data_IF_150871057777
#
_entry.id   IF_150871057777
#
_cell.length_a   1.000
_cell.length_b   1.000
_cell.length_c   1.000
_cell.angle_alpha   90.00
_cell.angle_beta   90.00
_cell.angle_gamma   90.00
#
_symmetry.space_group_name_H-M   'P 1'
#
loop_
_entity.id
_entity.type
_entity.pdbx_description
1 polymer ?
#
# COMPACT_ATOMS: atom_id res chain seq x y z
N UNK A 1 10.15 -4.57 -1.23
CA UNK A 1 8.97 -4.79 -1.86
C UNK A 1 8.26 -5.85 -2.03
N UNK A 2 7.20 -5.80 -2.09
CA UNK A 2 6.17 -6.91 -1.99
C UNK A 2 5.69 -7.89 -2.92
N UNK A 3 4.55 -8.49 -3.15
CA UNK A 3 3.93 -9.33 -3.88
C UNK A 3 2.25 -9.27 -3.34
N UNK A 4 1.27 -8.32 -3.46
CA UNK A 4 0.12 -8.01 -2.61
C UNK A 4 -0.59 -8.85 -4.05
N UNK A 5 -1.49 -10.24 -3.46
CA UNK A 5 -1.98 -10.75 -4.31
C UNK A 5 -4.04 -11.05 -4.26
N UNK A 6 -4.44 -11.51 -5.13
CA UNK A 6 -5.75 -11.53 -4.79
C UNK A 6 -6.62 -11.76 -3.33
N UNK A 7 -5.61 -12.78 -2.67
CA UNK A 7 -6.09 -13.83 -1.78
C UNK A 7 -5.91 -12.92 -0.30
N UNK A 8 -4.43 -12.32 -0.44
CA UNK A 8 -4.25 -11.36 0.75
C UNK A 8 -5.76 -10.66 0.53
N UNK A 9 -6.16 -9.54 -0.35
CA UNK A 9 -6.95 -8.42 -0.50
C UNK A 9 -8.45 -9.48 0.01
N UNK A 10 -8.57 -10.85 -0.12
CA UNK A 10 -9.90 -11.46 0.29
C UNK A 10 -10.19 -11.70 1.57
N UNK A 11 -8.74 -11.96 2.31
CA UNK A 11 -8.83 -12.32 3.57
C UNK A 11 -8.60 -11.40 4.84
N UNK A 12 -7.77 -10.18 3.97
CA UNK A 12 -7.59 -9.18 5.23
C UNK A 12 -8.79 -8.03 5.43
N UNK A 13 -8.93 -7.43 6.72
CA UNK A 13 -9.77 -6.64 7.26
C UNK A 13 -9.18 -5.12 5.97
N UNK A 14 -7.80 -4.88 6.35
CA UNK A 14 -7.24 -3.79 6.06
C UNK A 14 -5.63 -4.08 5.44
N UNK A 15 -5.00 -3.23 4.79
CA UNK A 15 -3.63 -3.09 4.36
C UNK A 15 -3.20 -1.62 4.45
N UNK A 16 -1.76 -1.62 5.42
CA UNK A 16 -1.51 -0.18 5.06
C UNK A 16 0.36 -0.77 4.89
N UNK A 17 0.39 -0.19 3.66
CA UNK A 17 1.55 -0.15 3.01
C UNK A 17 3.02 1.24 3.46
N UNK A 18 4.01 0.98 3.52
CA UNK A 18 4.92 1.71 4.10
C UNK A 18 4.96 3.09 2.86
N UNK A 19 4.66 4.36 3.32
CA UNK A 19 4.96 5.29 2.45
C UNK A 19 6.02 6.29 1.92
N UNK A 20 7.34 5.78 2.37
CA UNK A 20 8.93 6.02 2.37
C UNK A 20 9.51 5.35 1.38
N UNK A 21 10.70 5.21 0.51
CA UNK A 21 11.43 4.81 0.20
C UNK A 21 12.83 5.11 0.31
N UNK A 22 14.26 4.91 0.76
CA UNK A 22 14.07 3.89 2.38
C UNK A 22 12.86 3.92 3.20
N UNK A 23 12.45 2.46 3.73
CA UNK A 23 11.90 2.41 4.51
C UNK A 23 11.67 2.73 6.14
N UNK A 24 12.06 4.26 6.29
CA UNK A 24 11.78 5.04 7.92
C UNK A 24 10.79 5.35 8.41
N UNK A 25 9.67 4.92 8.31
CA UNK A 25 8.36 5.09 8.60
C UNK A 25 7.24 3.80 8.91
N UNK A 26 8.29 2.71 9.11
CA UNK A 26 8.08 1.48 9.71
C UNK A 26 7.30 1.60 11.09
N UNK A 27 7.45 2.21 12.31
CA UNK A 27 6.75 2.62 13.45
C UNK A 27 5.68 3.11 13.19
N UNK A 28 5.31 4.21 11.95
CA UNK A 28 4.08 4.76 11.74
C UNK A 28 3.07 3.97 11.12
N UNK A 29 3.58 3.37 10.40
CA UNK A 29 3.19 2.35 9.54
C UNK A 29 2.03 1.04 10.18
N UNK A 30 3.25 0.96 11.03
CA UNK A 30 2.41 -0.41 12.11
C UNK A 30 1.48 0.35 13.03
N UNK A 31 1.71 1.48 13.85
CA UNK A 31 0.95 2.20 14.95
C UNK A 31 -0.79 2.60 14.05
N UNK A 32 -0.22 3.17 12.50
CA UNK A 32 -1.63 3.06 12.05
C UNK A 32 -2.47 1.73 11.89
N UNK A 33 -1.80 0.94 11.60
CA UNK A 33 -2.30 -0.72 10.99
C UNK A 33 -2.89 -0.74 12.70
N UNK A 34 -2.68 -1.35 13.37
CA UNK A 34 -3.14 -1.25 15.01
C UNK A 34 -4.20 -0.47 15.10
N UNK A 35 -4.07 0.99 14.75
CA UNK A 35 -5.37 1.62 15.53
C UNK A 35 -6.61 1.75 14.49
N UNK A 36 -6.53 1.35 13.25
CA UNK A 36 -7.61 0.52 12.59
C UNK A 36 -8.41 -0.36 12.88
N UNK A 37 -7.57 -1.40 13.16
CA UNK A 37 -7.78 -2.83 13.58
C UNK A 37 -8.36 -2.79 14.86
N UNK A 38 -7.97 -1.21 16.00
CA UNK A 38 -8.86 -1.74 17.08
C UNK A 38 -10.24 -0.68 16.56
N UNK A 39 -9.90 0.24 16.18
CA UNK A 39 -11.28 1.00 15.21
C UNK A 39 -12.69 -0.34 14.96
N UNK A 40 -12.27 -1.25 14.10
CA UNK A 40 -13.05 -2.55 13.91
C UNK A 40 -13.21 -3.27 14.77
N UNK A 41 -12.24 -3.57 15.93
CA UNK A 41 -13.21 -4.39 16.87
C UNK A 41 -13.87 -3.60 17.95
N UNK A 42 -13.73 -2.30 18.19
CA UNK A 42 -14.69 -1.58 18.92
C UNK A 42 -15.97 -1.52 17.46
N UNK A 43 -16.37 -2.00 16.54
CA UNK A 43 -17.27 -1.79 15.44
C UNK A 43 -17.59 0.02 15.02
N UNK A 44 -16.35 1.02 15.01
CA UNK A 44 -16.58 2.28 15.08
C UNK A 44 -16.50 2.19 13.56
N UNK A 45 -15.70 1.46 12.68
CA UNK A 45 -15.40 1.45 11.37
C UNK A 45 -15.83 -0.26 10.54
N UNK A 46 -15.94 -0.06 9.33
CA UNK A 46 -16.47 -1.22 8.70
C UNK A 46 -15.72 -0.97 6.98
N UNK A 47 -14.80 -1.69 7.04
CA UNK A 47 -13.76 -1.87 5.76
C UNK A 47 -14.17 -2.27 4.68
N UNK A 48 -13.79 -1.65 3.15
CA UNK A 48 -13.97 -2.22 2.17
C UNK A 48 -13.00 -2.78 1.31
N UNK A 49 -12.23 -3.55 0.73
CA UNK A 49 -10.65 -3.11 0.00
C UNK A 49 -11.10 -3.64 -1.05
N UNK A 50 -10.44 -2.65 -1.64
CA UNK A 50 -10.21 -2.34 -3.19
C UNK A 50 -8.90 -2.84 -3.94
N UNK A 51 -8.70 -3.31 -4.81
CA UNK A 51 -6.93 -3.43 -5.66
C UNK A 51 -7.23 -3.27 -6.78
N UNK A 52 -6.48 -2.45 -7.53
CA UNK A 52 -6.13 -2.21 -9.28
C UNK A 52 -5.09 -2.54 -9.28
N UNK A 53 -4.35 -3.46 -9.69
CA UNK A 53 -3.31 -4.15 -10.65
C UNK A 53 -2.70 -3.24 -11.81
N UNK A 54 -1.67 -2.67 -11.80
CA UNK A 54 -1.22 -1.86 -12.80
C UNK A 54 -0.41 -3.17 -13.55
N UNK A 55 -0.40 -3.64 -14.47
CA UNK A 55 0.31 -4.68 -15.46
C UNK A 55 1.47 -3.94 -15.94
N UNK A 56 2.66 -3.76 -14.90
CA UNK A 56 3.60 -2.80 -15.50
C UNK A 56 4.98 -2.97 -14.24
N UNK A 57 5.71 -3.78 -14.65
CA UNK A 57 7.21 -3.97 -13.91
C UNK A 57 7.92 -2.33 -13.59
N UNK A 58 7.91 -2.14 -12.28
CA UNK A 58 8.80 -0.46 -12.41
C UNK A 58 10.33 -0.56 -12.31
N UNK A 59 11.13 -0.97 -13.39
CA UNK A 59 12.38 -0.60 -13.61
C UNK A 59 13.15 1.18 -13.26
N UNK A 60 14.27 0.73 -12.75
CA UNK A 60 14.93 1.81 -12.06
C UNK A 60 15.25 2.53 -11.05
N UNK A 61 15.43 3.05 -10.28
CA UNK A 61 15.41 3.68 -8.93
C UNK A 61 14.27 4.18 -8.61
N UNK A 62 13.34 3.45 -8.49
CA UNK A 62 12.09 4.14 -7.50
C UNK A 62 12.35 4.97 -6.50
N UNK A 63 13.72 5.43 -6.01
CA UNK A 63 14.11 6.44 -4.74
C UNK A 63 14.65 7.53 -5.29
N UNK A 64 14.64 7.76 -6.32
CA UNK A 64 15.24 9.43 -6.63
C UNK A 64 14.19 10.49 -6.74
N UNK A 65 14.22 11.19 -5.59
CA UNK A 65 13.38 12.24 -5.37
C UNK A 65 13.45 13.49 -6.75
N UNK A 66 12.21 13.31 -7.47
CA UNK A 66 12.66 14.29 -9.08
C UNK A 66 11.82 13.66 -9.89
N UNK A 67 10.29 13.60 -9.51
CA UNK A 67 9.56 13.74 -11.16
C UNK A 67 8.95 12.33 -10.90
N UNK A 68 9.60 11.05 -10.62
CA UNK A 68 9.05 9.50 -10.68
C UNK A 68 7.37 9.50 -11.11
N UNK A 69 6.70 9.01 -11.44
CA UNK A 69 5.32 8.82 -11.97
C UNK A 69 4.85 8.06 -10.06
N UNK A 70 5.51 7.46 -9.27
CA UNK A 70 5.07 6.95 -8.31
C UNK A 70 5.25 8.04 -7.38
N UNK A 71 6.12 9.03 -6.82
CA UNK A 71 5.66 10.18 -6.17
C UNK A 71 4.59 10.66 -6.68
N UNK A 72 4.55 10.87 -7.48
CA UNK A 72 2.56 11.77 -7.67
C UNK A 72 1.78 10.62 -7.32
N UNK A 73 1.86 9.47 -7.72
CA UNK A 73 0.69 8.60 -6.98
C UNK A 73 0.73 8.84 -5.40
N UNK A 74 1.80 8.82 -5.24
CA UNK A 74 2.09 9.20 -2.91
C UNK A 74 1.07 10.05 -3.21
N UNK A 75 1.56 11.27 -3.45
CA UNK A 75 1.17 12.79 -3.38
C UNK A 75 -0.49 12.47 -3.12
N UNK A 76 -0.78 12.11 -4.59
CA UNK A 76 -2.52 12.33 -5.04
C UNK A 76 -3.08 10.83 -4.23
N UNK A 77 -2.34 10.08 -3.75
CA UNK A 77 -2.97 9.08 -2.45
C UNK A 77 -3.05 9.89 -0.96
N UNK A 78 -2.76 10.78 -1.02
CA UNK A 78 -2.59 11.43 0.27
C UNK A 78 -3.52 12.32 0.53
N UNK A 79 -4.00 12.62 -0.32
CA UNK A 79 -4.99 13.73 -0.84
C UNK A 79 -6.43 13.19 -0.79
N UNK A 80 -6.45 11.99 -1.36
CA UNK A 80 -7.67 10.94 -1.09
C UNK A 80 -8.02 10.54 -0.02
N UNK A 81 -8.06 11.50 1.21
CA UNK A 81 -8.25 11.53 2.65
C UNK A 81 -9.89 10.96 3.00
N UNK A 82 -10.84 10.41 1.96
CA UNK A 82 -11.80 9.62 2.49
C UNK A 82 -12.19 8.32 2.51
N UNK A 83 -10.99 7.49 2.21
CA UNK A 83 -10.25 5.90 2.66
C UNK A 83 -9.70 6.02 3.71
N UNK A 84 -9.63 5.06 4.39
CA UNK A 84 -9.47 4.46 6.07
C UNK A 84 -7.85 4.10 5.83
N UNK A 85 -7.57 3.55 4.55
CA UNK A 85 -6.08 3.23 3.99
C UNK A 85 -5.83 3.58 2.61
N UNK A 86 -5.13 4.04 2.07
CA UNK A 86 -4.86 3.79 0.90
C UNK A 86 -2.88 3.09 0.52
N UNK A 87 -2.90 2.58 0.15
CA UNK A 87 -1.26 1.95 -0.62
C UNK A 87 -0.72 1.39 -1.76
N UNK A 88 0.36 2.04 -2.10
CA UNK A 88 1.06 1.49 -3.31
C UNK A 88 2.01 -0.13 -2.39
N UNK A 89 2.17 -0.50 -4.04
CA UNK A 89 3.08 -1.50 -4.10
C UNK A 89 3.67 -1.77 -5.08
N UNK A 90 4.70 -1.71 -5.30
CA UNK A 90 5.88 -1.64 -6.01
C UNK A 90 6.03 -3.37 -6.21
N UNK A 91 5.21 -3.87 -7.37
CA UNK A 91 5.90 -5.82 -7.27
C UNK A 91 7.18 -5.56 -7.20
N UNK A 92 7.49 -6.58 -6.61
CA UNK A 92 9.18 -7.39 -6.66
C UNK A 92 9.39 -7.89 -8.28
N UNK A 93 10.46 -6.95 -9.28
CA UNK A 93 10.24 -7.47 -9.99
C UNK A 93 11.64 -8.60 -10.18
N UNK A 94 11.77 -9.33 -9.56
CA UNK A 94 13.03 -11.00 -9.09
C UNK A 94 11.44 -11.90 -8.76
N UNK A 95 10.72 -12.02 -9.11
CA UNK A 95 9.13 -12.90 -8.85
C UNK A 95 8.82 -13.32 -10.14
N UNK A 96 8.82 -14.68 -10.23
CA UNK A 96 7.83 -15.39 -11.53
C UNK A 96 6.78 -15.71 -10.35
N UNK A 97 5.68 -14.73 -10.89
CA UNK A 97 4.23 -15.44 -10.31
C UNK A 97 3.36 -14.62 -11.18
N UNK A 98 2.09 -15.54 -11.39
CA UNK A 98 1.15 -15.20 -12.54
C UNK A 98 0.25 -13.98 -11.91
N UNK A 99 0.64 -13.59 -10.54
CA UNK A 99 -0.16 -12.23 -9.59
C UNK A 99 0.78 -11.12 -9.81
N UNK A 100 1.69 -10.90 -10.83
CA UNK A 100 3.02 -10.34 -10.44
C UNK A 100 2.44 -8.96 -11.78
#
# INVERSE_FOLDING_TARGET
MQNITKRIIRLVNTLVGYYTEPYVNMFETGYKAAKILFSILNEEIITRNCRKKIPMITSGNLRVSGGCLLERFFKEARILRKNISISIFPGNHYIDSPEL
#
